data_IF_129930978684
#
_entry.id   IF_129930978684
#
_cell.length_a   1.000
_cell.length_b   1.000
_cell.length_c   1.000
_cell.angle_alpha   90.00
_cell.angle_beta   90.00
_cell.angle_gamma   90.00
#
_symmetry.space_group_name_H-M   'P 1'
#
loop_
_entity.id
_entity.type
_entity.pdbx_description
1 polymer ?
#
# COMPACT_ATOMS: atom_id res chain seq x y z
N UNK A 1 3.60 12.84 -21.13
CA UNK A 1 3.30 11.39 -20.43
C UNK A 1 4.38 11.20 -20.04
N UNK A 2 5.45 10.64 -20.24
CA UNK A 2 6.61 9.41 -19.62
C UNK A 2 7.14 10.60 -18.36
N UNK A 3 7.39 11.27 -18.76
CA UNK A 3 8.40 12.47 -17.34
C UNK A 3 7.15 12.66 -16.22
N UNK A 4 5.87 12.80 -16.70
CA UNK A 4 5.06 13.27 -15.54
C UNK A 4 4.59 11.77 -14.85
N UNK A 5 4.70 10.65 -15.56
CA UNK A 5 3.90 9.05 -14.79
C UNK A 5 6.01 8.97 -13.74
N UNK A 6 6.81 9.07 -14.37
CA UNK A 6 7.93 8.86 -13.93
C UNK A 6 8.48 10.03 -12.52
N UNK A 7 7.64 11.24 -12.79
CA UNK A 7 7.68 11.78 -11.48
C UNK A 7 6.98 11.20 -10.33
N UNK A 8 5.39 10.95 -10.33
CA UNK A 8 4.72 10.15 -9.63
C UNK A 8 5.35 9.01 -9.02
N UNK A 9 6.05 8.34 -10.21
CA UNK A 9 6.74 6.78 -9.25
C UNK A 9 8.01 7.54 -8.47
N UNK A 10 8.53 8.23 -8.44
CA UNK A 10 9.43 8.48 -7.47
C UNK A 10 8.85 9.21 -6.41
N UNK A 11 7.51 9.99 -6.06
CA UNK A 11 7.10 10.35 -5.16
C UNK A 11 6.31 9.20 -4.54
N UNK A 12 5.53 8.57 -4.94
CA UNK A 12 5.22 7.36 -4.39
C UNK A 12 6.35 6.49 -4.05
N UNK A 13 7.36 6.17 -4.23
CA UNK A 13 8.52 5.43 -3.52
C UNK A 13 9.16 5.79 -2.53
N UNK A 14 8.98 7.97 -2.75
CA UNK A 14 9.35 8.63 -1.01
C UNK A 14 8.29 8.27 -0.57
N UNK A 15 6.83 8.31 -0.33
CA UNK A 15 5.78 8.31 0.16
C UNK A 15 5.91 6.99 1.06
N UNK A 16 6.40 5.70 0.38
CA UNK A 16 6.27 4.69 0.95
C UNK A 16 7.38 4.82 1.85
N UNK A 17 8.70 5.32 1.47
CA UNK A 17 9.76 5.13 2.36
C UNK A 17 9.27 6.12 3.67
N UNK A 18 8.62 7.18 3.73
CA UNK A 18 8.17 7.58 4.74
C UNK A 18 7.63 6.86 5.92
N UNK A 19 6.32 5.93 5.21
CA UNK A 19 5.37 5.15 5.96
C UNK A 19 6.35 4.10 6.58
N UNK A 20 7.45 3.78 5.82
CA UNK A 20 8.08 2.52 5.95
C UNK A 20 8.48 2.88 7.42
N UNK A 21 9.06 4.07 7.66
CA UNK A 21 9.76 5.01 8.93
C UNK A 21 8.90 4.70 9.96
N UNK A 22 7.71 5.14 9.86
CA UNK A 22 6.51 5.51 10.44
C UNK A 22 6.50 3.95 11.56
N UNK A 23 6.55 2.73 10.33
CA UNK A 23 6.30 1.61 10.77
C UNK A 23 7.12 0.95 11.57
N UNK A 24 8.53 1.43 11.47
CA UNK A 24 9.59 0.89 12.39
C UNK A 24 9.66 1.60 13.59
N UNK A 25 9.68 3.12 13.39
CA UNK A 25 9.50 4.33 14.64
C UNK A 25 7.97 4.58 15.40
N UNK A 26 7.32 3.55 15.20
CA UNK A 26 5.84 4.19 16.11
C UNK A 26 5.49 4.01 17.07
N UNK A 27 4.84 4.87 18.21
CA UNK A 27 5.01 4.50 19.54
C UNK A 27 3.96 3.16 19.82
N UNK A 28 2.65 3.09 18.98
CA UNK A 28 1.82 2.45 19.40
C UNK A 28 1.87 1.23 18.29
N UNK A 29 0.80 0.58 18.61
CA UNK A 29 0.55 -0.63 17.93
C UNK A 29 -0.02 -0.15 17.08
N UNK A 30 -1.10 0.25 17.10
CA UNK A 30 -1.96 1.07 15.85
C UNK A 30 -1.09 2.26 14.80
N UNK A 31 -0.20 2.43 14.91
CA UNK A 31 0.70 3.47 13.82
C UNK A 31 1.33 2.41 13.46
N UNK A 32 2.02 1.59 13.72
CA UNK A 32 2.38 0.59 13.14
C UNK A 32 1.29 -0.37 12.00
N UNK A 33 0.21 -0.66 12.40
CA UNK A 33 -0.47 -1.14 11.76
C UNK A 33 -1.23 -0.25 10.32
N UNK A 34 -1.36 1.07 11.05
CA UNK A 34 -1.97 2.30 10.07
C UNK A 34 -1.04 2.51 8.68
N UNK A 35 0.55 2.60 9.51
CA UNK A 35 1.73 2.72 8.76
C UNK A 35 1.56 0.88 7.64
N UNK A 36 1.54 0.20 8.23
CA UNK A 36 1.39 -0.82 6.71
C UNK A 36 0.19 -0.88 5.95
N UNK A 37 -0.35 -0.64 6.46
CA UNK A 37 -1.93 -0.06 5.12
C UNK A 37 -1.62 0.90 4.22
N UNK A 38 -0.93 1.63 4.48
CA UNK A 38 -0.25 2.91 4.63
C UNK A 38 0.62 2.85 2.89
N UNK A 39 1.77 1.99 3.78
CA UNK A 39 2.22 1.11 2.48
C UNK A 39 1.52 0.16 1.07
N UNK A 40 0.91 -0.66 1.78
CA UNK A 40 0.27 -1.66 0.74
C UNK A 40 -0.53 -0.70 -0.26
N UNK A 41 -1.08 0.31 0.23
CA UNK A 41 -2.38 1.44 -0.60
C UNK A 41 -1.41 2.05 -1.64
N UNK A 42 -0.43 2.16 -1.06
CA UNK A 42 0.56 2.94 -2.31
C UNK A 42 1.17 1.90 -3.03
N UNK A 43 1.58 0.63 -2.87
CA UNK A 43 1.95 -0.40 -3.58
C UNK A 43 1.29 -1.00 -4.87
N UNK A 44 -0.33 -1.02 -4.42
CA UNK A 44 -0.98 -0.91 -5.37
C UNK A 44 -0.95 -0.03 -6.76
N UNK A 45 -1.11 1.33 -6.12
CA UNK A 45 -1.07 2.72 -7.15
C UNK A 45 0.30 2.34 -7.54
N UNK A 46 1.29 1.99 -7.32
CA UNK A 46 2.82 2.18 -7.86
C UNK A 46 2.67 0.94 -8.68
N UNK A 47 2.18 -0.43 -8.46
CA UNK A 47 2.41 -1.18 -9.96
C UNK A 47 1.40 -0.70 -10.71
N UNK A 48 -0.10 0.21 -10.86
CA UNK A 48 -0.88 0.54 -11.62
C UNK A 48 0.00 1.27 -12.71
N UNK A 49 0.70 2.12 -11.71
CA UNK A 49 1.50 3.63 -12.71
C UNK A 49 2.44 3.01 -13.58
N UNK A 50 3.34 1.88 -12.68
CA UNK A 50 4.46 1.05 -13.65
C UNK A 50 3.95 0.27 -15.00
N UNK A 51 2.52 -0.41 -15.13
CA UNK A 51 1.92 -0.84 -15.70
C UNK A 51 1.56 0.27 -16.80
N UNK A 52 1.62 1.69 -16.88
CA UNK A 52 1.12 2.83 -17.41
C UNK A 52 2.38 3.18 -18.30
N UNK A 53 3.61 3.23 -17.42
CA UNK A 53 4.82 3.65 -18.08
C UNK A 53 5.33 2.96 -18.94
N UNK A 54 4.76 1.64 -18.39
CA UNK A 54 6.03 0.30 -19.90
C UNK A 54 4.85 -0.24 -21.00
N UNK A 55 3.33 0.59 -20.67
CA UNK A 55 2.43 0.35 -22.10
C UNK A 55 2.05 -0.89 -21.76
N UNK A 56 2.23 -1.50 -20.58
CA UNK A 56 1.48 -3.03 -20.50
C UNK A 56 0.33 -3.11 -19.42
N UNK A 57 -0.28 -2.25 -19.48
CA UNK A 57 -1.22 -2.12 -18.33
C UNK A 57 -1.73 -3.25 -17.74
N UNK A 58 -2.73 -4.32 -18.90
CA UNK A 58 -3.06 -4.99 -18.43
C UNK A 58 -2.99 -6.11 -17.95
N UNK A 59 -1.55 -6.64 -17.67
CA UNK A 59 -0.59 -7.62 -16.64
C UNK A 59 -0.65 -7.12 -15.17
N UNK A 60 -0.43 -5.77 -15.31
CA UNK A 60 -0.68 -4.93 -13.95
C UNK A 60 -1.73 -4.75 -13.33
N UNK A 61 -2.87 -4.55 -13.83
CA UNK A 61 -4.06 -4.31 -13.54
C UNK A 61 -4.50 -5.90 -12.96
N UNK A 62 -4.18 -6.68 -13.36
CA UNK A 62 -4.42 -7.99 -12.56
C UNK A 62 -3.62 -8.61 -11.30
N UNK A 63 -2.86 -8.36 -10.95
CA UNK A 63 -1.97 -7.98 -10.01
C UNK A 63 -2.53 -7.21 -9.19
N UNK A 64 -2.47 -5.47 -9.36
CA UNK A 64 -2.93 -5.06 -8.50
C UNK A 64 -4.27 -5.24 -8.21
N UNK A 65 -4.86 -5.78 -8.99
CA UNK A 65 -6.38 -5.89 -8.68
C UNK A 65 -6.36 -7.07 -7.10
N UNK A 66 -5.78 -8.15 -7.26
CA UNK A 66 -5.61 -9.52 -6.29
C UNK A 66 -4.57 -8.84 -5.33
N UNK A 67 -3.78 -7.97 -5.43
CA UNK A 67 -3.12 -6.83 -4.31
C UNK A 67 -4.20 -6.16 -3.62
N UNK A 68 -4.94 -5.61 -3.85
CA UNK A 68 -6.00 -4.66 -3.59
C UNK A 68 -7.00 -5.60 -2.50
N UNK A 69 -7.52 -7.12 -2.97
CA UNK A 69 -8.28 -7.91 -2.26
C UNK A 69 -7.67 -8.35 -0.80
N UNK A 70 -5.76 -8.82 -1.19
CA UNK A 70 -5.16 -8.87 -0.18
C UNK A 70 -5.48 -8.00 0.99
N UNK A 71 -4.93 -6.96 0.72
CA UNK A 71 -5.09 -6.00 1.47
C UNK A 71 -6.42 -5.50 2.32
N UNK A 72 -7.38 -5.71 1.57
CA UNK A 72 -8.55 -5.29 2.13
C UNK A 72 -9.40 -6.26 3.50
N UNK A 73 -8.94 -7.65 2.59
CA UNK A 73 -9.27 -8.49 3.55
C UNK A 73 -8.58 -9.30 4.88
N UNK A 74 -6.58 -8.96 4.92
CA UNK A 74 -6.15 -8.42 5.81
C UNK A 74 -6.75 -7.67 6.89
N UNK A 75 -6.82 -6.19 6.71
CA UNK A 75 -7.51 -5.23 7.06
C UNK A 75 -8.85 -5.55 8.34
N UNK A 76 -9.61 -6.54 7.69
CA UNK A 76 -10.77 -7.26 7.79
C UNK A 76 -10.17 -8.56 9.33
N UNK A 77 -9.33 -9.04 8.67
CA UNK A 77 -9.11 -10.04 9.51
C UNK A 77 -8.05 -9.18 10.99
N UNK A 78 -7.47 -8.75 10.56
CA UNK A 78 -6.88 -7.72 11.47
C UNK A 78 -8.04 -7.20 12.63
N UNK A 79 -8.89 -6.20 12.21
CA UNK A 79 -9.79 -5.77 12.75
C UNK A 79 -10.33 -6.73 13.65
N UNK A 80 -10.90 -7.83 13.41
CA UNK A 80 -11.59 -8.81 13.61
C UNK A 80 -10.90 -9.46 14.76
N UNK A 81 -9.71 -9.94 14.35
CA UNK A 81 -9.12 -10.11 15.77
C UNK A 81 -8.90 -8.83 17.09
N UNK A 82 -8.49 -8.07 16.51
CA UNK A 82 -8.17 -6.74 17.82
C UNK A 82 -10.34 -7.12 18.40
N UNK A 83 -10.75 -6.93 17.17
CA UNK A 83 -12.73 -7.12 18.28
C UNK A 83 -12.27 -8.52 19.55
N UNK A 84 -12.03 -9.39 18.56
CA UNK A 84 -12.13 -10.32 19.30
C UNK A 84 -11.50 -11.25 20.83
N UNK A 85 -10.37 -9.48 20.93
CA UNK A 85 -9.07 -9.39 21.91
C UNK A 85 -10.01 -8.81 22.79
N UNK A 86 -10.85 -7.50 22.71
CA UNK A 86 -11.57 -6.80 23.74
C UNK A 86 -10.93 -5.45 23.80
N UNK A 87 -10.21 -5.52 22.70
CA UNK A 87 -9.24 -4.05 22.38
C UNK A 87 -9.56 -2.77 21.84
N UNK A 88 -11.46 -2.60 21.92
CA UNK A 88 -12.00 -2.01 21.37
C UNK A 88 -11.83 -0.28 21.99
#
# INVERSE_FOLDING_TARGET
MKTFLFCVLVLLVILIGAYLYRVLRGPTIFDRVLGLNGISTKAIILLIVIGLYFDRVDMFIDISTGYALLNSVGALAVAKYLEQKGLS
#
